data_IF_708604913373
#
_entry.id   IF_708604913373
#
_cell.length_a   1.000
_cell.length_b   1.000
_cell.length_c   1.000
_cell.angle_alpha   90.00
_cell.angle_beta   90.00
_cell.angle_gamma   90.00
#
_symmetry.space_group_name_H-M   'P 1'
#
loop_
_entity.id
_entity.type
_entity.pdbx_description
1 polymer ?
#
# COMPACT_ATOMS: atom_id res chain seq x y z
N UNK A 1 -15.96 -4.57 29.05
CA UNK A 1 -14.72 -4.96 28.10
C UNK A 1 -14.85 -3.49 27.22
N UNK A 2 -13.60 -3.11 27.19
CA UNK A 2 -13.49 -1.74 26.76
C UNK A 2 -13.54 -1.72 25.08
N UNK A 3 -14.35 -0.98 24.52
CA UNK A 3 -14.35 -0.98 22.69
C UNK A 3 -12.83 0.21 22.45
N UNK A 4 -11.75 -0.88 22.33
CA UNK A 4 -10.76 -0.08 21.66
C UNK A 4 -11.56 0.85 20.78
N UNK A 5 -11.65 2.04 20.95
CA UNK A 5 -12.36 3.08 19.65
C UNK A 5 -11.26 2.71 18.89
N UNK A 6 -10.97 2.28 17.84
CA UNK A 6 -10.16 2.17 16.55
C UNK A 6 -9.96 3.52 16.05
N UNK A 7 -9.13 4.32 16.60
CA UNK A 7 -8.81 5.62 15.89
C UNK A 7 -7.59 5.22 14.65
N UNK A 8 -8.58 5.06 13.79
CA UNK A 8 -7.60 5.15 12.15
C UNK A 8 -6.45 6.47 12.81
N UNK A 9 -5.53 6.78 12.99
CA UNK A 9 -4.85 7.35 12.04
C UNK A 9 -5.29 7.24 10.75
N UNK A 10 -5.38 8.62 10.32
CA UNK A 10 -5.50 9.05 9.15
C UNK A 10 -4.12 8.53 8.34
N UNK A 11 -4.44 7.22 7.43
CA UNK A 11 -3.55 6.89 6.72
C UNK A 11 -3.52 8.24 6.11
N UNK A 12 -1.87 8.89 5.92
CA UNK A 12 -1.84 10.06 5.41
C UNK A 12 -1.53 9.63 4.23
N UNK A 13 -2.45 9.98 2.90
CA UNK A 13 -1.81 9.64 1.78
C UNK A 13 -0.44 10.35 0.98
N UNK A 14 0.36 9.77 0.64
CA UNK A 14 1.64 9.99 0.39
C UNK A 14 1.21 10.86 -0.93
N UNK A 15 1.92 12.17 -0.52
CA UNK A 15 2.19 13.05 -2.00
C UNK A 15 2.39 11.90 -3.18
N UNK A 16 2.05 11.37 -3.76
CA UNK A 16 2.13 10.71 -5.02
C UNK A 16 2.78 11.90 -6.07
N UNK A 17 4.16 11.18 -7.06
CA UNK A 17 4.37 11.69 -7.83
C UNK A 17 3.37 11.58 -8.93
N UNK A 18 3.80 12.58 -10.40
CA UNK A 18 2.87 12.37 -11.42
C UNK A 18 3.04 10.62 -12.50
N UNK A 19 3.78 10.38 -12.22
CA UNK A 19 4.02 8.95 -12.59
C UNK A 19 3.79 7.77 -11.68
N UNK A 20 3.00 7.93 -10.46
CA UNK A 20 2.83 7.31 -9.78
C UNK A 20 1.52 6.51 -9.95
N UNK A 21 1.52 4.88 -10.09
CA UNK A 21 0.30 4.18 -10.27
C UNK A 21 -0.53 4.33 -8.81
N UNK A 22 0.09 4.23 -7.60
CA UNK A 22 -0.15 4.47 -6.30
C UNK A 22 0.85 3.77 -4.99
N UNK A 23 0.34 3.02 -3.90
CA UNK A 23 1.15 3.32 -2.88
C UNK A 23 0.45 1.92 -1.97
N UNK A 24 1.67 1.30 -1.92
CA UNK A 24 1.36 0.48 -0.89
C UNK A 24 1.23 0.45 0.50
N UNK A 25 0.50 0.08 1.33
CA UNK A 25 0.73 0.89 2.75
C UNK A 25 -0.10 -0.15 3.92
N UNK A 26 -0.66 -0.54 4.99
CA UNK A 26 -1.22 -1.52 5.87
C UNK A 26 -2.62 -1.33 5.83
N UNK A 27 -3.21 -1.79 5.73
CA UNK A 27 -4.91 -1.65 5.64
C UNK A 27 -5.33 -1.05 7.43
N UNK A 28 -6.14 -0.51 7.02
CA UNK A 28 -7.02 -0.02 8.66
C UNK A 28 -7.74 -1.12 9.44
N UNK A 29 -8.10 -1.39 8.58
CA UNK A 29 -8.97 -2.54 9.37
C UNK A 29 -8.35 -4.06 9.53
N UNK A 30 -7.32 -3.99 8.66
CA UNK A 30 -6.42 -5.23 8.81
C UNK A 30 -4.77 -4.67 8.89
N UNK A 31 -4.35 -4.33 10.09
CA UNK A 31 -2.82 -3.41 9.78
C UNK A 31 -1.86 -4.39 9.71
N UNK A 32 -2.39 -5.81 9.79
CA UNK A 32 -1.54 -7.27 9.49
C UNK A 32 -0.98 -7.36 8.06
N UNK A 33 -1.72 -6.90 7.42
CA UNK A 33 -1.62 -6.95 5.95
C UNK A 33 -1.61 -5.57 4.85
N UNK A 34 -0.62 -5.59 4.18
CA UNK A 34 -0.38 -4.51 3.13
C UNK A 34 -1.33 -4.71 1.70
N UNK A 35 -1.44 -3.53 1.37
CA UNK A 35 -2.29 -3.11 -0.04
C UNK A 35 -2.02 -2.49 -0.84
N UNK A 36 -2.33 -2.44 -1.92
CA UNK A 36 -1.94 -1.33 -2.88
C UNK A 36 -3.57 -0.34 -3.18
N UNK A 37 -2.92 0.65 -2.83
CA UNK A 37 -4.32 1.48 -2.92
C UNK A 37 -3.77 2.77 -4.46
N UNK A 38 -5.12 3.18 -4.96
CA UNK A 38 -4.92 4.21 -5.80
C UNK A 38 -4.63 5.41 -5.26
N UNK A 39 -4.24 6.29 -6.07
CA UNK A 39 -3.90 7.78 -6.13
C UNK A 39 -5.03 8.34 -5.21
N UNK A 40 -6.68 7.86 -5.64
CA UNK A 40 -7.73 8.76 -4.58
C UNK A 40 -8.02 7.63 -3.17
N UNK A 41 -6.83 7.03 -2.77
CA UNK A 41 -6.95 6.37 -1.47
C UNK A 41 -7.91 4.92 -1.43
N UNK A 42 -8.64 4.56 -3.16
CA UNK A 42 -9.05 3.11 -2.80
C UNK A 42 -8.43 2.40 -2.91
N UNK A 43 -8.41 0.80 -2.64
CA UNK A 43 -7.96 0.25 -2.51
C UNK A 43 -8.02 -0.73 -4.12
N UNK A 44 -7.16 -1.05 -4.23
CA UNK A 44 -6.58 -1.72 -5.79
C UNK A 44 -6.97 -2.85 -5.62
N UNK A 45 -5.74 -3.69 -4.52
CA UNK A 45 -5.99 -4.89 -4.29
C UNK A 45 -5.34 -5.15 -2.67
N UNK A 46 -5.39 -6.29 -2.69
CA UNK A 46 -5.20 -6.55 -0.84
C UNK A 46 -3.74 -7.91 -0.99
N UNK A 47 -2.90 -7.58 -0.70
CA UNK A 47 -1.52 -8.84 -0.30
C UNK A 47 -1.83 -10.16 0.91
N UNK A 48 -1.39 -10.83 0.63
CA UNK A 48 -1.32 -11.60 1.76
C UNK A 48 -0.34 -11.22 3.09
N UNK A 49 -0.60 -11.92 4.48
CA UNK A 49 -0.41 -11.70 5.64
C UNK A 49 1.63 -11.68 5.43
N UNK A 50 1.77 -12.24 4.78
CA UNK A 50 3.28 -12.70 4.61
C UNK A 50 3.89 -12.08 3.52
N UNK A 51 3.23 -11.01 2.46
CA UNK A 51 3.97 -10.24 1.80
C UNK A 51 4.63 -8.81 2.30
N UNK A 52 5.51 -8.80 2.14
CA UNK A 52 6.45 -7.60 2.54
C UNK A 52 6.67 -6.80 1.28
N UNK A 53 6.72 -5.56 1.16
CA UNK A 53 7.77 -4.62 0.62
C UNK A 53 8.89 -5.42 -0.68
N UNK A 54 9.99 -6.39 0.10
CA UNK A 54 11.01 -6.79 -0.43
C UNK A 54 10.12 -7.65 -1.43
N UNK A 55 9.16 -8.70 -0.67
CA UNK A 55 8.57 -9.75 -1.67
C UNK A 55 7.57 -9.03 -2.62
N UNK A 56 7.03 -8.17 -2.77
CA UNK A 56 6.35 -7.33 -3.34
C UNK A 56 6.96 -6.98 -4.90
N UNK A 57 8.29 -5.93 -4.33
CA UNK A 57 9.42 -5.50 -5.20
C UNK A 57 9.44 -5.80 -6.67
N UNK A 58 9.64 -7.81 -6.32
CA UNK A 58 10.05 -8.40 -8.01
C UNK A 58 8.67 -8.08 -8.71
N UNK A 59 7.45 -8.81 -8.03
CA UNK A 59 6.03 -8.96 -8.52
C UNK A 59 5.80 -7.67 -9.55
N UNK A 60 5.93 -6.60 -8.69
CA UNK A 60 5.48 -5.64 -9.53
C UNK A 60 6.46 -5.03 -10.84
N UNK A 61 7.97 -5.33 -10.71
CA UNK A 61 8.63 -5.50 -11.56
C UNK A 61 8.70 -6.16 -12.61
N UNK A 62 8.11 -7.99 -12.61
CA UNK A 62 7.28 -7.89 -13.42
C UNK A 62 6.33 -7.71 -14.21
N UNK A 63 5.35 -7.03 -13.65
CA UNK A 63 4.59 -5.76 -14.11
C UNK A 63 4.52 -4.81 -15.28
N UNK A 64 6.52 -4.40 -14.94
CA UNK A 64 6.43 -3.21 -15.44
C UNK A 64 6.54 -1.85 -14.15
N UNK A 65 6.20 -2.05 -13.39
CA UNK A 65 6.53 -1.35 -11.93
C UNK A 65 7.44 -1.14 -11.33
N UNK A 66 7.58 0.23 -10.82
CA UNK A 66 8.65 0.16 -9.57
C UNK A 66 7.91 0.14 -8.33
N UNK A 67 8.36 -0.22 -7.18
CA UNK A 67 7.66 -0.20 -6.01
C UNK A 67 9.10 0.19 -5.10
N UNK A 68 8.99 1.98 -4.72
CA UNK A 68 9.74 2.42 -3.63
C UNK A 68 9.88 1.78 -2.61
N UNK A 69 10.70 2.74 -1.63
CA UNK A 69 10.97 1.51 -0.18
C UNK A 69 10.12 2.98 0.26
N UNK A 70 9.21 3.86 0.39
CA UNK A 70 8.54 4.84 1.02
C UNK A 70 7.19 4.03 0.97
N UNK A 71 6.99 2.79 -0.33
CA UNK A 71 5.69 2.20 -0.61
C UNK A 71 5.21 2.95 -1.94
N UNK A 72 5.74 3.33 -2.26
CA UNK A 72 5.33 4.46 -3.41
C UNK A 72 4.92 3.62 -4.74
N UNK A 73 4.44 3.17 -5.84
CA UNK A 73 4.40 2.61 -6.97
C UNK A 73 4.25 3.15 -8.51
N UNK A 74 4.63 3.50 -9.45
CA UNK A 74 5.38 3.87 -10.36
C UNK A 74 5.39 3.23 -11.42
N UNK A 75 4.87 3.80 -12.51
CA UNK A 75 5.07 3.17 -13.83
C UNK A 75 6.65 3.35 -14.23
N UNK A 76 6.77 2.03 -14.72
CA UNK A 76 8.73 1.46 -14.59
C UNK A 76 8.30 1.89 -16.54
#
# INVERSE_FOLDING_TARGET
MAKRTYNPAPMTRPDLPADAVGYVSRRVDRPERLALFRADGTISNTFGIEDTYETLRPVFAEHGMTLHEDGIVVRG
#
